data_IF_263163144974
#
_entry.id   IF_263163144974
#
_cell.length_a   1.000
_cell.length_b   1.000
_cell.length_c   1.000
_cell.angle_alpha   90.00
_cell.angle_beta   90.00
_cell.angle_gamma   90.00
#
_symmetry.space_group_name_H-M   'P 1'
#
loop_
_entity.id
_entity.type
_entity.pdbx_description
1 polymer ?
#
# COMPACT_ATOMS: atom_id res chain seq x y z
N UNK A 1 11.69 -20.04 8.53
CA UNK A 1 12.75 -19.97 8.25
C UNK A 1 13.12 -19.50 6.96
N UNK A 2 14.17 -18.46 6.62
CA UNK A 2 14.24 -18.11 5.49
C UNK A 2 15.24 -19.48 4.56
N UNK A 3 14.98 -19.17 3.30
CA UNK A 3 15.38 -20.49 2.22
C UNK A 3 17.09 -19.49 1.97
N UNK A 4 17.75 -20.32 2.25
CA UNK A 4 19.28 -20.23 1.78
C UNK A 4 19.09 -19.34 0.78
N UNK A 5 18.79 -18.95 -0.61
CA UNK A 5 18.80 -18.91 -1.79
C UNK A 5 17.76 -17.66 -1.73
N UNK A 6 16.90 -17.14 -0.56
CA UNK A 6 16.19 -16.20 -0.55
C UNK A 6 17.29 -14.92 -0.52
N UNK A 7 16.82 -13.75 -1.40
CA UNK A 7 17.27 -12.53 -1.27
C UNK A 7 16.76 -11.70 0.11
N UNK A 8 15.58 -11.75 0.20
CA UNK A 8 15.04 -10.99 1.31
C UNK A 8 15.96 -11.52 2.59
N UNK A 9 16.18 -10.77 3.68
CA UNK A 9 16.29 -10.77 5.39
C UNK A 9 15.12 -11.66 6.22
N UNK A 10 15.81 -12.43 6.99
CA UNK A 10 13.98 -13.16 7.86
C UNK A 10 14.03 -12.38 7.90
N UNK A 11 12.24 -12.71 8.53
CA UNK A 11 10.99 -11.98 8.52
C UNK A 11 10.53 -10.76 7.72
N UNK A 12 11.48 -10.62 7.05
CA UNK A 12 11.04 -9.67 5.77
C UNK A 12 9.49 -9.69 5.37
N UNK A 13 9.26 -10.40 5.12
CA UNK A 13 7.49 -10.98 4.43
C UNK A 13 6.65 -10.91 5.88
N UNK A 14 7.38 -11.50 6.97
CA UNK A 14 6.22 -11.25 7.72
C UNK A 14 5.93 -9.60 8.64
N UNK A 15 7.37 -9.09 8.63
CA UNK A 15 7.33 -7.75 8.74
C UNK A 15 6.43 -6.66 7.79
N UNK A 16 6.90 -6.92 6.22
CA UNK A 16 5.86 -6.28 5.41
C UNK A 16 4.36 -6.60 5.39
N UNK A 17 3.65 -7.63 5.69
CA UNK A 17 3.05 -7.78 6.04
C UNK A 17 1.84 -7.84 7.11
N UNK A 18 2.79 -7.41 7.54
CA UNK A 18 2.01 -7.17 9.43
C UNK A 18 1.92 -5.57 9.30
N UNK A 19 2.71 -4.63 8.72
CA UNK A 19 2.83 -3.27 8.44
C UNK A 19 1.69 -3.00 7.29
N UNK A 20 1.53 -3.63 6.69
CA UNK A 20 0.02 -3.19 5.33
C UNK A 20 -1.30 -3.43 6.36
N UNK A 21 -1.06 -4.78 7.16
CA UNK A 21 -2.58 -5.11 8.14
C UNK A 21 -2.41 -3.54 8.88
N UNK A 22 -2.01 -3.21 9.48
CA UNK A 22 -1.87 -2.08 10.27
C UNK A 22 -2.26 -0.89 10.10
N UNK A 23 -1.58 -0.86 8.10
CA UNK A 23 -2.41 0.66 7.46
C UNK A 23 -3.46 0.35 6.56
N UNK A 24 -4.13 -0.66 6.32
CA UNK A 24 -5.30 -0.59 5.75
C UNK A 24 -6.44 -0.02 6.75
N UNK A 25 -7.14 0.68 5.63
CA UNK A 25 -8.11 1.47 6.23
C UNK A 25 -9.22 0.78 5.74
N UNK A 26 -9.90 0.24 7.45
CA UNK A 26 -11.29 -0.49 7.59
C UNK A 26 -12.61 0.98 7.08
N UNK A 27 -13.77 0.09 6.85
CA UNK A 27 -14.59 0.36 7.17
C UNK A 27 -14.70 1.52 8.05
N UNK A 28 -14.68 1.19 9.31
CA UNK A 28 -14.90 2.04 10.42
C UNK A 28 -14.44 3.59 10.07
N UNK A 29 -13.10 3.46 9.32
CA UNK A 29 -12.21 4.71 9.40
C UNK A 29 -12.48 5.00 8.47
N UNK A 30 -12.61 4.78 7.11
CA UNK A 30 -12.84 5.14 5.48
C UNK A 30 -12.85 6.35 5.69
N UNK A 31 -14.34 7.06 6.51
CA UNK A 31 -14.54 8.77 5.83
C UNK A 31 -13.64 9.33 6.83
N UNK A 32 -13.05 8.99 8.30
CA UNK A 32 -12.11 9.71 8.49
C UNK A 32 -10.93 10.01 8.01
N UNK A 33 -10.54 8.62 7.21
CA UNK A 33 -9.33 8.81 6.26
C UNK A 33 -9.13 9.33 5.02
N UNK A 34 -10.24 8.98 4.81
CA UNK A 34 -9.90 8.71 2.76
C UNK A 34 -9.22 10.48 2.02
N UNK A 35 -9.38 11.47 2.87
CA UNK A 35 -8.83 12.64 2.43
C UNK A 35 -7.19 12.87 3.12
N UNK A 36 -6.88 11.95 3.64
CA UNK A 36 -5.57 11.92 4.22
C UNK A 36 -4.26 11.59 3.16
N UNK A 37 -3.89 12.49 2.62
CA UNK A 37 -3.23 11.78 1.21
C UNK A 37 -2.16 11.23 1.56
N UNK A 38 -1.25 11.71 2.86
CA UNK A 38 -0.05 10.33 3.21
C UNK A 38 -0.57 9.40 3.67
N UNK A 39 -1.59 8.92 4.40
CA UNK A 39 -2.08 7.63 4.84
C UNK A 39 -2.32 6.49 3.74
N UNK A 40 -3.48 7.66 2.62
CA UNK A 40 -3.46 6.82 1.71
C UNK A 40 -2.27 6.24 0.60
N UNK A 41 -1.48 7.25 0.55
CA UNK A 41 0.11 6.73 -0.05
C UNK A 41 0.77 5.80 0.91
N UNK A 42 0.71 5.59 1.70
CA UNK A 42 1.10 4.56 2.43
C UNK A 42 0.62 3.46 2.97
N UNK A 43 -0.66 3.54 2.47
CA UNK A 43 -0.97 1.92 2.08
C UNK A 43 -0.83 1.61 0.85
N UNK A 44 -0.87 2.11 0.26
CA UNK A 44 -0.73 2.02 -1.44
C UNK A 44 0.52 1.02 -1.47
N UNK A 45 1.45 2.13 -1.07
CA UNK A 45 2.98 1.68 -0.63
C UNK A 45 3.07 0.49 -0.05
N UNK A 46 2.53 0.04 1.05
CA UNK A 46 2.81 -1.16 1.58
C UNK A 46 2.27 -2.40 0.73
N UNK A 47 0.97 -1.99 0.22
CA UNK A 47 0.60 -3.05 -0.23
C UNK A 47 1.44 -3.55 -1.80
N UNK A 48 2.33 -2.12 -2.20
CA UNK A 48 3.42 -2.36 -3.26
C UNK A 48 4.27 -3.34 -2.87
N UNK A 49 4.74 -2.90 -1.43
CA UNK A 49 6.18 -3.15 -0.46
C UNK A 49 6.12 -5.14 -0.73
N UNK A 50 4.90 -4.77 -0.07
CA UNK A 50 4.43 -6.67 0.09
C UNK A 50 4.12 -7.21 -1.29
N UNK A 51 3.78 -7.02 -2.36
CA UNK A 51 3.65 -7.54 -3.43
C UNK A 51 5.27 -7.89 -4.09
N UNK A 52 6.18 -7.05 -4.01
CA UNK A 52 7.31 -6.95 -4.72
C UNK A 52 7.46 -8.42 -3.67
N UNK A 53 8.27 -8.43 -2.15
CA UNK A 53 8.74 -9.45 -1.17
C UNK A 53 8.05 -10.64 -1.77
N UNK A 54 6.60 -10.39 -2.00
CA UNK A 54 6.46 -12.13 -2.57
C UNK A 54 6.15 -12.32 -4.10
N UNK A 55 7.10 -11.18 -4.85
CA UNK A 55 7.35 -11.40 -6.38
C UNK A 55 5.84 -11.74 -6.88
N UNK A 56 5.43 -10.74 -6.25
CA UNK A 56 3.62 -10.94 -6.93
C UNK A 56 3.58 -10.38 -8.83
N UNK A 57 2.54 -9.70 -9.03
CA UNK A 57 2.80 -9.34 -10.65
C UNK A 57 3.43 -8.06 -10.18
N UNK A 58 4.20 -7.32 -11.17
CA UNK A 58 4.88 -6.60 -11.29
C UNK A 58 4.15 -5.32 -11.90
N UNK A 59 2.83 -5.42 -12.95
CA UNK A 59 1.83 -4.61 -13.39
C UNK A 59 1.10 -4.15 -11.94
N UNK A 60 0.73 -5.01 -11.30
CA UNK A 60 0.03 -4.39 -10.03
C UNK A 60 1.21 -3.84 -9.45
N UNK A 61 2.26 -4.08 -8.72
CA UNK A 61 3.07 -3.49 -8.23
C UNK A 61 3.16 -1.76 -8.96
N UNK A 62 3.39 -1.67 -9.99
CA UNK A 62 3.49 -0.80 -10.82
C UNK A 62 2.36 0.38 -10.83
N UNK A 63 0.72 -0.06 -10.60
CA UNK A 63 -0.30 0.15 -10.62
C UNK A 63 -0.49 1.04 -8.92
N UNK A 64 -0.33 0.02 -8.14
CA UNK A 64 -0.10 0.42 -6.57
C UNK A 64 0.59 1.62 -6.73
N UNK A 65 1.87 1.71 -6.68
CA UNK A 65 2.91 2.67 -6.91
C UNK A 65 2.49 3.66 -7.62
N UNK A 66 1.68 3.91 -8.36
CA UNK A 66 1.55 4.99 -9.50
C UNK A 66 0.26 5.84 -8.96
N UNK A 67 -0.55 4.78 -8.06
CA UNK A 67 -1.61 5.38 -7.56
C UNK A 67 -1.05 5.90 -6.01
N UNK A 68 0.21 5.48 -5.17
CA UNK A 68 0.92 6.15 -4.01
C UNK A 68 1.04 7.50 -4.73
N UNK A 69 1.94 7.99 -6.03
CA UNK A 69 2.48 8.73 -6.66
C UNK A 69 1.42 10.06 -6.82
N UNK A 70 0.23 9.62 -7.37
CA UNK A 70 -0.62 10.42 -7.51
C UNK A 70 -1.25 10.68 -6.03
N UNK A 71 -1.46 10.25 -5.45
CA UNK A 71 -1.82 10.43 -4.07
C UNK A 71 -0.39 11.67 -3.18
N UNK A 72 0.44 11.26 -3.07
CA UNK A 72 1.60 12.46 -2.67
C UNK A 72 1.59 13.77 -3.57
N UNK A 73 1.38 13.80 -4.85
CA UNK A 73 1.73 14.51 -5.43
C UNK A 73 0.81 15.77 -5.86
N UNK A 74 -0.34 14.69 -4.92
CA UNK A 74 -1.52 15.59 -4.96
C UNK A 74 -2.61 15.87 -5.80
N UNK A 75 -2.45 14.99 -6.58
CA UNK A 75 -3.54 14.88 -8.55
C UNK A 75 -4.29 13.71 -8.51
N UNK A 76 -4.10 12.98 -6.91
CA UNK A 76 -5.61 12.26 -6.81
C UNK A 76 -5.96 12.31 -5.40
N UNK A 77 -7.18 12.66 -5.71
CA UNK A 77 -8.42 13.09 -4.26
C UNK A 77 -9.18 11.90 -4.30
N UNK A 78 -9.76 12.34 -3.20
CA UNK A 78 -11.02 10.87 -2.94
C UNK A 78 -12.46 11.53 -3.67
N UNK A 79 -12.78 10.90 -4.80
CA UNK A 79 -14.01 11.73 -4.41
C UNK A 79 -15.04 12.10 -4.31
N UNK A 80 -15.35 11.63 -2.83
CA UNK A 80 -16.11 11.87 -1.93
C UNK A 80 -17.70 11.49 -2.08
N UNK A 81 -18.46 12.10 -1.88
CA UNK A 81 -19.85 11.83 -2.75
C UNK A 81 -19.64 12.31 -4.03
N UNK A 82 -20.44 11.77 -4.77
CA UNK A 82 -20.67 11.91 -6.21
C UNK A 82 -21.47 13.12 -6.55
N UNK A 83 -20.79 13.93 -6.85
CA UNK A 83 -21.04 15.10 -7.37
C UNK A 83 -20.71 15.70 -8.02
N UNK A 84 -20.56 15.75 -7.91
CA UNK A 84 -20.10 16.67 -8.65
C UNK A 84 -20.52 16.71 -9.01
#
# INVERSE_FOLDING_TARGET
>A
MAKPDSIWPEQTQAKSTELHSLLKIGDRDWHRLKSQSNRRAAELLAAALVHLIQEGNSDDVAALTNQALGWIKGELKDPGCPRH
#
